data_IF_233427368315
#
_entry.id   IF_233427368315
#
_cell.length_a   1.000
_cell.length_b   1.000
_cell.length_c   1.000
_cell.angle_alpha   90.00
_cell.angle_beta   90.00
_cell.angle_gamma   90.00
#
_symmetry.space_group_name_H-M   'P 1'
#
loop_
_entity.id
_entity.type
_entity.pdbx_description
1 polymer ?
#
# COMPACT_ATOMS: atom_id res chain seq x y z
N UNK A 1 7.54 1.36 17.74
CA UNK A 1 6.22 2.46 18.18
C UNK A 1 5.49 2.82 17.49
N UNK A 2 5.92 3.91 16.98
CA UNK A 2 5.45 4.68 15.61
C UNK A 2 4.31 4.01 14.63
N UNK A 3 5.31 2.71 14.33
CA UNK A 3 4.32 1.89 13.14
C UNK A 3 2.83 1.65 14.13
N UNK A 4 2.35 1.25 14.95
CA UNK A 4 1.86 1.37 16.35
C UNK A 4 0.60 2.09 15.70
N UNK A 5 1.47 3.31 16.07
CA UNK A 5 0.06 4.40 16.10
C UNK A 5 -0.52 4.93 15.22
N UNK A 6 0.41 4.52 13.93
CA UNK A 6 -0.05 4.54 12.83
C UNK A 6 -1.00 3.62 12.12
N UNK A 7 -1.03 2.17 12.45
CA UNK A 7 -1.91 1.44 12.41
C UNK A 7 -3.24 1.69 13.14
N UNK A 8 -3.20 2.21 14.26
CA UNK A 8 -4.14 2.81 15.29
C UNK A 8 -5.26 3.42 14.76
N UNK A 9 -4.76 4.51 14.05
CA UNK A 9 -5.68 5.69 13.34
C UNK A 9 -6.03 5.23 11.56
N UNK A 10 -5.56 3.83 11.59
CA UNK A 10 -6.32 3.31 10.51
C UNK A 10 -6.79 1.71 10.48
N UNK A 11 -7.21 1.78 11.73
CA UNK A 11 -7.86 0.62 12.03
C UNK A 11 -9.23 0.12 11.28
N UNK A 12 -9.70 -0.66 10.20
CA UNK A 12 -10.62 -1.43 9.74
C UNK A 12 -11.38 -2.10 9.84
N UNK A 13 -12.54 -2.55 9.46
CA UNK A 13 -13.40 -4.25 9.89
C UNK A 13 -13.23 -4.69 9.39
N UNK A 14 -13.08 -5.69 9.12
CA UNK A 14 -12.70 -7.24 8.32
C UNK A 14 -14.16 -7.57 7.87
N UNK A 15 -14.25 -7.14 6.77
CA UNK A 15 -15.73 -7.63 6.08
C UNK A 15 -15.45 -8.68 4.99
N UNK A 16 -16.31 -10.01 5.60
CA UNK A 16 -16.52 -10.99 4.87
C UNK A 16 -16.58 -10.53 3.37
N UNK A 17 -16.11 -11.78 2.74
CA UNK A 17 -16.00 -11.41 1.28
C UNK A 17 -15.01 -10.75 0.65
N UNK A 18 -14.41 -9.68 1.20
CA UNK A 18 -13.58 -8.76 1.00
C UNK A 18 -12.25 -9.91 0.59
N UNK A 19 -11.24 -9.23 0.18
CA UNK A 19 -9.62 -9.74 -0.27
C UNK A 19 -9.09 -9.44 1.44
N UNK A 20 -8.06 -10.20 2.15
CA UNK A 20 -7.76 -10.36 3.35
C UNK A 20 -6.51 -9.07 3.68
N UNK A 21 -6.31 -8.26 2.52
CA UNK A 21 -5.28 -6.73 2.42
C UNK A 21 -6.35 -6.00 1.85
N UNK A 22 -7.31 -5.20 2.52
CA UNK A 22 -8.17 -4.00 2.30
C UNK A 22 -7.72 -2.48 2.29
N UNK A 23 -6.38 -2.67 2.50
CA UNK A 23 -5.23 -1.04 3.14
C UNK A 23 -4.32 -1.55 3.97
N UNK A 24 -3.35 -0.33 4.36
CA UNK A 24 -2.48 -0.30 4.81
C UNK A 24 -1.23 -0.34 5.12
N UNK A 25 -0.06 -0.51 5.22
CA UNK A 25 1.34 0.05 5.20
C UNK A 25 1.68 -1.08 4.53
N UNK A 26 2.39 -0.79 3.01
CA UNK A 26 3.34 -2.11 2.75
C UNK A 26 4.75 -1.03 2.45
N UNK A 27 5.92 -2.18 2.57
CA UNK A 27 6.99 -2.16 2.15
C UNK A 27 8.18 -2.43 2.91
N UNK A 28 8.97 -2.28 2.98
CA UNK A 28 10.20 -3.11 3.13
C UNK A 28 11.00 -3.02 4.81
N UNK A 29 11.57 -4.00 5.40
CA UNK A 29 12.47 -3.68 6.43
C UNK A 29 14.05 -3.90 6.27
N UNK A 30 14.76 -3.43 5.77
CA UNK A 30 15.79 -4.09 5.53
C UNK A 30 16.60 -5.24 6.73
N UNK A 31 17.31 -6.00 6.02
CA UNK A 31 18.02 -7.07 6.66
C UNK A 31 18.64 -6.59 8.36
N UNK A 32 19.53 -4.97 8.20
CA UNK A 32 19.98 -4.14 9.21
C UNK A 32 18.74 -4.03 10.27
N UNK A 33 17.65 -3.53 10.04
CA UNK A 33 16.86 -3.37 10.81
C UNK A 33 16.53 -4.19 12.35
N UNK A 34 17.36 -6.02 11.83
CA UNK A 34 17.26 -6.41 13.42
C UNK A 34 18.30 -5.88 14.55
N UNK A 35 18.63 -4.70 14.14
CA UNK A 35 19.94 -4.55 14.97
C UNK A 35 19.33 -3.42 16.06
N UNK A 36 17.79 -2.65 15.78
CA UNK A 36 16.77 -2.01 16.91
C UNK A 36 15.94 -3.76 17.87
N UNK A 37 16.31 -4.62 17.15
CA UNK A 37 15.96 -5.64 17.86
C UNK A 37 17.19 -6.38 19.32
N UNK A 38 17.84 -6.28 18.89
CA UNK A 38 19.13 -7.29 19.29
C UNK A 38 20.75 -6.32 18.73
N UNK A 39 20.43 -5.64 20.18
CA UNK A 39 21.63 -4.40 20.62
C UNK A 39 22.69 -4.80 20.34
N UNK A 40 22.76 -6.19 20.40
CA UNK A 40 24.09 -7.15 20.56
C UNK A 40 24.87 -7.03 18.78
N UNK A 41 24.24 -7.01 18.04
CA UNK A 41 24.74 -7.24 16.58
C UNK A 41 25.34 -6.24 15.90
N UNK A 42 26.71 -6.16 15.81
CA UNK A 42 27.37 -4.75 15.09
C UNK A 42 27.24 -5.34 13.51
N UNK A 43 26.68 -4.39 12.48
CA UNK A 43 26.48 -4.75 11.58
C UNK A 43 27.02 -3.50 11.03
N UNK A 44 28.34 -4.09 10.29
CA UNK A 44 29.19 -2.90 9.71
C UNK A 44 29.29 -2.98 8.46
N UNK A 45 28.01 -3.50 7.68
CA UNK A 45 28.22 -3.48 6.38
C UNK A 45 27.97 -2.14 5.53
N UNK A 46 29.33 -1.92 4.70
CA UNK A 46 28.98 -0.46 3.77
C UNK A 46 27.88 -0.63 3.41
N UNK A 47 27.15 0.97 3.30
CA UNK A 47 25.72 0.64 2.62
C UNK A 47 25.90 1.99 1.83
N UNK A 48 26.82 1.81 0.86
CA UNK A 48 27.10 2.82 -0.73
C UNK A 48 25.98 3.47 -1.38
N UNK A 49 24.78 2.60 -0.98
CA UNK A 49 23.41 3.31 -2.09
C UNK A 49 22.47 3.83 -0.90
N UNK A 50 22.75 3.97 0.05
CA UNK A 50 22.45 4.37 0.89
C UNK A 50 20.62 4.08 1.39
N UNK A 51 20.34 2.96 1.44
CA UNK A 51 19.11 2.10 1.52
C UNK A 51 18.33 2.66 2.95
N UNK A 52 17.29 2.56 3.09
CA UNK A 52 16.69 3.27 4.37
C UNK A 52 16.50 1.84 5.61
N UNK A 53 16.57 1.69 6.24
CA UNK A 53 16.02 0.72 7.63
C UNK A 53 14.78 0.44 7.20
N UNK A 54 13.60 1.42 7.04
CA UNK A 54 12.55 0.63 6.73
C UNK A 54 11.80 1.98 5.83
N UNK A 55 11.30 1.58 4.92
CA UNK A 55 10.41 2.43 3.70
C UNK A 55 9.12 1.62 3.46
N UNK A 56 7.78 2.47 3.91
CA UNK A 56 6.88 2.00 4.21
C UNK A 56 5.71 3.49 3.61
N UNK A 57 4.89 2.27 2.78
CA UNK A 57 4.17 3.38 2.03
C UNK A 57 2.41 3.41 2.84
N UNK A 58 1.61 4.20 3.21
CA UNK A 58 0.82 4.07 3.46
C UNK A 58 -0.36 3.70 2.32
N UNK A 59 -1.39 2.95 2.02
CA UNK A 59 -2.41 2.66 1.22
C UNK A 59 -3.84 2.86 1.76
N UNK A 60 -4.37 3.47 1.30
CA UNK A 60 -5.80 3.75 1.67
C UNK A 60 -6.65 2.85 0.67
N UNK A 61 -6.39 2.94 -0.82
CA UNK A 61 -6.97 2.44 -2.46
C UNK A 61 -6.55 1.03 -2.42
N UNK A 62 -6.96 0.14 -2.81
CA UNK A 62 -7.15 -0.77 -3.29
C UNK A 62 -8.10 -1.77 -4.28
N UNK A 63 -7.10 -1.98 -5.44
CA UNK A 63 -7.62 -2.69 -6.24
C UNK A 63 -7.41 -4.21 -6.24
N UNK A 64 -8.21 -5.23 -5.98
CA UNK A 64 -8.31 -6.22 -5.70
C UNK A 64 -8.46 -7.11 -6.79
N UNK A 65 -7.92 -8.62 -8.03
CA UNK A 65 -8.10 -9.69 -8.75
C UNK A 65 -8.18 -10.43 -7.84
N UNK A 66 -9.90 -10.90 -8.06
CA UNK A 66 -10.00 -12.04 -7.29
C UNK A 66 -9.89 -13.73 -8.59
N UNK A 67 -8.97 -13.49 -8.92
CA UNK A 67 -9.01 -14.97 -10.09
C UNK A 67 -9.46 -15.79 -10.06
N UNK A 68 -10.45 -16.21 -9.22
CA UNK A 68 -11.08 -17.80 -8.72
C UNK A 68 -12.60 -17.03 -9.04
N UNK A 69 -12.91 -16.09 -8.72
CA UNK A 69 -14.65 -15.24 -8.77
C UNK A 69 -14.51 -14.77 -9.95
N UNK A 70 -13.20 -14.29 -10.51
CA UNK A 70 -13.12 -13.45 -11.88
C UNK A 70 -14.00 -12.57 -11.80
N UNK A 71 -13.50 -11.90 -10.38
CA UNK A 71 -13.82 -9.84 -10.29
C UNK A 71 -13.16 -9.40 -9.71
N UNK A 72 -13.25 -8.14 -10.05
CA UNK A 72 -12.38 -7.16 -9.65
C UNK A 72 -13.02 -6.63 -8.45
N UNK A 73 -12.03 -5.89 -7.62
CA UNK A 73 -13.08 -5.62 -5.71
C UNK A 73 -12.10 -4.40 -5.85
N UNK A 74 -12.72 -2.75 -6.15
CA UNK A 74 -12.12 -1.31 -5.53
C UNK A 74 -12.48 -1.22 -4.08
N UNK A 75 -11.52 -1.12 -3.38
CA UNK A 75 -12.13 -0.32 -2.23
C UNK A 75 -11.05 0.76 -1.89
N UNK A 76 -11.97 1.89 -0.82
CA UNK A 76 -11.61 2.49 -0.45
C UNK A 76 -11.72 2.75 0.77
N UNK A 77 -10.69 3.30 1.62
CA UNK A 77 -10.69 3.58 2.77
C UNK A 77 -10.94 4.95 2.92
N UNK A 78 -11.66 5.24 4.33
CA UNK A 78 -12.29 6.53 4.41
C UNK A 78 -12.53 6.97 5.80
N UNK A 79 -11.78 8.02 6.52
CA UNK A 79 -11.67 8.27 7.73
C UNK A 79 -13.06 8.76 8.71
N UNK A 80 -13.48 8.27 9.94
CA UNK A 80 -14.30 8.70 10.38
C UNK A 80 -14.98 10.06 11.11
N UNK A 81 -13.89 10.98 10.82
CA UNK A 81 -13.72 11.95 11.64
C UNK A 81 -14.73 12.94 11.24
N UNK A 82 -15.45 13.14 9.85
CA UNK A 82 -16.72 13.63 9.31
C UNK A 82 -17.49 12.49 8.33
N UNK A 83 -17.89 11.69 8.93
CA UNK A 83 -18.60 10.21 8.04
C UNK A 83 -19.10 10.62 7.27
N UNK A 84 -19.94 11.97 6.98
CA UNK A 84 -20.84 11.99 5.31
C UNK A 84 -20.11 12.99 4.37
N UNK A 85 -19.35 13.51 5.02
CA UNK A 85 -18.57 14.32 3.57
C UNK A 85 -17.42 13.22 3.66
N UNK A 86 -16.33 12.06 4.56
CA UNK A 86 -15.58 11.51 3.88
C UNK A 86 -16.38 10.32 3.26
N UNK A 87 -17.63 9.67 3.48
CA UNK A 87 -17.62 8.57 2.77
C UNK A 87 -18.73 9.00 0.85
N UNK A 88 -18.68 11.12 1.01
CA UNK A 88 -19.52 11.34 0.04
C UNK A 88 -17.83 11.41 -1.26
N UNK A 89 -16.95 11.70 -0.61
CA UNK A 89 -15.56 12.07 -1.29
C UNK A 89 -15.17 9.84 -1.84
N UNK A 90 -15.01 9.20 -0.88
CA UNK A 90 -15.21 7.94 -1.24
C UNK A 90 -15.73 6.86 -2.40
N UNK A 91 -17.20 7.70 -1.96
CA UNK A 91 -17.97 7.20 -3.43
C UNK A 91 -17.05 7.84 -4.88
N UNK A 92 -16.97 8.87 -5.00
CA UNK A 92 -16.85 9.83 -5.80
C UNK A 92 -15.30 8.64 -6.49
N UNK A 93 -14.23 8.66 -5.36
CA UNK A 93 -12.87 7.80 -5.85
C UNK A 93 -12.93 6.52 -6.07
N UNK A 94 -13.91 5.74 -5.34
CA UNK A 94 -14.79 4.22 -6.22
C UNK A 94 -15.35 4.88 -7.45
N UNK A 95 -16.34 5.58 -8.11
CA UNK A 95 -16.56 5.91 -9.71
C UNK A 95 -15.14 6.11 -10.24
N UNK A 96 -14.36 7.24 -9.97
CA UNK A 96 -13.70 7.10 -10.35
C UNK A 96 -12.19 5.96 -10.81
N UNK A 97 -12.36 5.00 -10.11
CA UNK A 97 -11.13 3.99 -10.10
C UNK A 97 -11.68 2.97 -10.91
N UNK A 98 -13.36 2.78 -11.39
CA UNK A 98 -14.13 1.98 -11.80
C UNK A 98 -14.52 2.57 -13.07
N UNK A 99 -14.11 3.36 -13.45
CA UNK A 99 -14.22 4.39 -15.01
C UNK A 99 -12.72 3.88 -15.45
N UNK A 100 -11.44 4.69 -14.50
CA UNK A 100 -10.24 4.23 -14.86
C UNK A 100 -10.22 2.60 -15.50
N UNK A 101 -10.38 2.09 -14.62
CA UNK A 101 -10.20 0.45 -15.44
C UNK A 101 -11.33 0.07 -16.50
N UNK A 102 -12.22 0.57 -16.36
CA UNK A 102 -13.10 0.68 -17.72
C UNK A 102 -12.67 0.97 -18.79
N UNK A 103 -12.20 2.32 -18.52
CA UNK A 103 -11.55 3.22 -19.90
C UNK A 103 -10.38 2.42 -20.85
N UNK A 104 -9.71 1.38 -19.96
CA UNK A 104 -9.01 0.50 -20.82
C UNK A 104 -8.07 1.01 -21.72
N UNK A 105 -7.15 2.33 -21.45
CA UNK A 105 -6.26 2.72 -22.01
C UNK A 105 -4.89 2.16 -21.08
N UNK A 106 -4.43 1.43 -22.01
CA UNK A 106 -2.98 1.56 -21.24
C UNK A 106 -2.23 1.90 -22.47
N UNK A 107 -1.34 2.73 -21.22
CA UNK A 107 -0.09 3.52 -21.83
C UNK A 107 0.57 2.50 -22.08
N UNK A 108 1.39 2.64 -23.05
CA UNK A 108 2.56 1.57 -23.97
C UNK A 108 3.50 1.87 -22.33
N UNK A 109 3.70 0.60 -22.43
CA UNK A 109 5.48 0.75 -21.51
C UNK A 109 6.21 1.82 -21.92
N UNK A 110 6.92 2.52 -21.12
CA UNK A 110 8.31 3.37 -21.64
C UNK A 110 8.88 1.98 -21.62
N UNK A 111 9.58 1.81 -23.04
CA UNK A 111 11.07 1.44 -23.14
C UNK A 111 12.18 1.84 -22.64
N UNK A 112 12.40 1.13 -21.91
CA UNK A 112 14.02 1.11 -21.37
C UNK A 112 14.82 0.78 -22.12
N UNK A 113 15.96 1.65 -22.42
CA UNK A 113 16.66 0.94 -23.47
C UNK A 113 18.20 1.15 -22.59
N UNK A 114 18.52 -0.27 -22.22
CA UNK A 114 20.10 -0.08 -21.61
C UNK A 114 21.00 0.56 -22.23
N UNK A 115 22.07 1.37 -21.47
CA UNK A 115 22.91 2.21 -22.37
C UNK A 115 23.86 1.79 -22.32
N UNK A 116 24.61 1.10 -21.15
CA UNK A 116 25.76 0.53 -20.84
C UNK A 116 24.97 -1.24 -20.03
N UNK A 117 25.92 -2.11 -19.94
CA UNK A 117 26.39 -3.34 -19.10
C UNK A 117 28.15 -3.03 -18.75
#
# INVERSE_FOLDING_TARGET
EKIKEILKAYDSPKIEGLPTFTGGLVGYFSYDYVKYSEPKLNLDADDEEGFKDVDLMLFDKVIAFDNYRQKIICIVNAKTEDIDRAYNKAVIELKNMIELIRSGQPQPPKQGRITSV
#
